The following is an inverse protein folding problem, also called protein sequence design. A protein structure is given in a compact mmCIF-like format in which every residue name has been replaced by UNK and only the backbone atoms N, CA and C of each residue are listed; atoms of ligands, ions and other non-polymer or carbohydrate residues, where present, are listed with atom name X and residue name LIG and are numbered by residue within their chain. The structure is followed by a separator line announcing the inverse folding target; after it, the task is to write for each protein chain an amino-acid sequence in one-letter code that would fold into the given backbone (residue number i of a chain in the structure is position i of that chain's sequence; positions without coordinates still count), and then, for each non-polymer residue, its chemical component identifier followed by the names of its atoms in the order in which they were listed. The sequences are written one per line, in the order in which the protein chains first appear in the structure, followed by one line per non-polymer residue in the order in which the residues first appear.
data_IF_729375415632
#
_entry.id   IF_729375415632
#
_cell.length_a   1.000
_cell.length_b   1.000
_cell.length_c   1.000
_cell.angle_alpha   90.00
_cell.angle_beta   90.00
_cell.angle_gamma   90.00
#
_symmetry.space_group_name_H-M   'P 1'
#
loop_
_entity.id
_entity.type
_entity.pdbx_description
1 polymer ?
#
# COMPACT_ATOMS: atom_id res chain seq x y z
N UNK A 1 0.00 0.38 -19.60
CA UNK A 1 -0.48 0.32 -18.69
C UNK A 1 -0.54 -1.03 -18.38
N UNK A 2 0.36 -1.57 -17.13
CA UNK A 2 0.30 -2.65 -16.69
C UNK A 2 -1.38 -2.75 -15.66
N UNK A 3 -2.18 -3.52 -16.46
CA UNK A 3 -3.56 -3.96 -15.97
C UNK A 3 -3.69 -5.26 -14.85
N UNK A 4 -3.10 -4.25 -13.07
CA UNK A 4 -3.14 -4.98 -12.67
C UNK A 4 -4.26 -5.39 -11.49
N UNK A 5 -4.38 -6.80 -12.28
CA UNK A 5 -5.93 -7.12 -11.61
C UNK A 5 -5.67 -9.02 -10.96
N UNK A 6 -6.57 -9.07 -10.31
CA UNK A 6 -6.31 -10.36 -9.23
C UNK A 6 -6.21 -11.56 -10.28
N UNK A 7 -5.37 -12.55 -9.94
CA UNK A 7 -4.43 -13.25 -10.90
C UNK A 7 -3.31 -13.10 -11.58
N UNK A 8 -3.18 -11.68 -11.94
CA UNK A 8 -2.47 -11.20 -12.68
C UNK A 8 -0.91 -11.07 -12.36
N UNK A 9 0.21 -11.16 -13.19
CA UNK A 9 1.48 -11.08 -12.46
C UNK A 9 1.56 -9.45 -11.78
N UNK A 10 2.93 -9.43 -10.79
CA UNK A 10 3.22 -8.00 -10.52
C UNK A 10 4.37 -8.23 -10.26
N UNK A 11 5.57 -7.45 -10.53
CA UNK A 11 7.12 -7.79 -9.88
C UNK A 11 7.34 -6.57 -8.60
N UNK A 12 7.94 -7.00 -7.54
CA UNK A 12 8.21 -6.50 -6.65
C UNK A 12 9.39 -7.17 -6.18
N UNK A 13 10.36 -5.71 -5.34
CA UNK A 13 11.34 -6.13 -5.12
C UNK A 13 11.69 -5.12 -3.27
N UNK A 14 12.68 -5.81 -2.22
CA UNK A 14 12.90 -4.90 -1.30
C UNK A 14 14.67 -4.57 -1.91
N UNK A 15 14.73 -2.90 -2.49
CA UNK A 15 15.79 -2.62 -2.94
C UNK A 15 16.82 -1.92 -1.18
N UNK A 16 16.31 -1.47 -0.37
CA UNK A 16 16.72 -1.95 1.19
C UNK A 16 17.83 -3.07 1.56
N UNK A 17 17.17 -4.43 0.98
CA UNK A 17 17.71 -5.43 1.22
C UNK A 17 18.47 -6.01 0.14
N UNK A 18 18.63 -5.31 -0.64
CA UNK A 18 19.19 -6.15 -2.24
C UNK A 18 18.12 -7.06 -2.38
N UNK A 19 17.04 -7.26 -2.73
CA UNK A 19 16.08 -8.03 -3.18
C UNK A 19 15.64 -7.82 -4.20
N UNK A 20 16.30 -8.17 -5.33
CA UNK A 20 15.56 -7.83 -6.93
C UNK A 20 14.23 -8.19 -6.73
N UNK A 21 13.31 -7.58 -7.83
CA UNK A 21 12.09 -7.39 -7.94
C UNK A 21 12.01 -8.89 -8.65
N UNK A 22 10.85 -9.54 -8.41
CA UNK A 22 10.63 -10.75 -8.39
C UNK A 22 8.86 -11.09 -9.14
N UNK A 23 8.26 -11.72 -9.91
CA UNK A 23 6.71 -11.91 -10.44
C UNK A 23 6.73 -12.53 -8.93
N UNK A 24 5.36 -12.05 -8.82
CA UNK A 24 4.20 -12.53 -7.71
C UNK A 24 3.11 -12.51 -8.74
N UNK A 25 1.61 -13.17 -7.87
CA UNK A 25 0.39 -13.27 -8.59
C UNK A 25 -0.20 -12.22 -7.78
N UNK A 26 -0.98 -11.55 -8.28
CA UNK A 26 -2.10 -10.86 -6.80
C UNK A 26 -2.98 -11.72 -6.92
N UNK A 27 -3.10 -11.44 -5.33
CA UNK A 27 -4.14 -12.23 -4.86
C UNK A 27 -5.63 -11.40 -4.74
N UNK A 28 -5.39 -10.21 -4.69
CA UNK A 28 -5.95 -8.85 -3.88
C UNK A 28 -5.58 -7.95 -4.40
N UNK A 29 -6.55 -7.00 -4.97
CA UNK A 29 -6.56 -5.42 -5.45
C UNK A 29 -7.49 -4.80 -5.53
N UNK A 30 -6.65 -3.62 -4.82
CA UNK A 30 -7.35 -2.23 -4.80
C UNK A 30 -6.72 -1.23 -5.03
N UNK A 31 -7.59 -0.20 -5.99
CA UNK A 31 -6.91 0.81 -6.62
C UNK A 31 -7.83 2.40 -6.23
N UNK A 32 -7.05 3.06 -6.06
CA UNK A 32 -8.25 4.53 -5.45
C UNK A 32 -7.37 5.87 -5.73
N UNK A 33 -7.41 5.99 -7.34
CA UNK A 33 -6.43 7.01 -7.77
C UNK A 33 -4.88 7.16 -8.05
N UNK A 34 -4.33 7.41 -7.14
CA UNK A 34 -2.89 7.37 -6.86
C UNK A 34 -2.84 6.09 -5.90
N UNK A 35 -3.60 5.76 -5.04
CA UNK A 35 -3.39 5.12 -3.59
C UNK A 35 -3.88 3.63 -4.26
N UNK A 36 -2.43 2.56 -4.08
CA UNK A 36 -2.42 0.98 -4.79
C UNK A 36 -1.99 0.35 -3.19
N UNK A 37 -3.17 -0.32 -3.04
CA UNK A 37 -3.25 -1.83 -2.02
C UNK A 37 -3.10 -3.06 -3.29
N UNK A 38 -2.29 -3.88 -2.11
CA UNK A 38 -2.96 -5.27 -3.29
C UNK A 38 -2.23 -6.34 -2.30
N UNK A 39 -2.34 -7.32 -2.13
CA UNK A 39 -2.28 -8.80 -1.61
C UNK A 39 -2.01 -9.75 -2.88
N UNK A 40 -0.43 -9.83 -2.59
CA UNK A 40 0.34 -10.86 -3.30
C UNK A 40 1.00 -12.48 -3.14
N UNK A 41 1.15 -13.09 -3.80
CA UNK A 41 0.99 -14.63 -3.54
C UNK A 41 3.21 -14.93 -3.79
N UNK A 42 3.52 -15.40 -3.48
CA UNK A 42 4.69 -16.04 -4.25
C UNK A 42 4.23 -17.99 -4.46
N UNK A 43 3.13 -18.40 -4.20
CA UNK A 43 2.60 -19.77 -4.13
C UNK A 43 3.12 -20.36 -2.58
N UNK A 44 3.87 -19.80 -2.00
CA UNK A 44 4.13 -19.95 -0.76
C UNK A 44 3.58 -19.78 0.52
N UNK A 45 3.85 -18.03 0.44
CA UNK A 45 3.04 -16.82 1.19
C UNK A 45 2.49 -15.97 0.65
N UNK A 46 1.72 -15.35 0.82
CA UNK A 46 1.09 -14.48 1.14
C UNK A 46 1.78 -13.26 2.08
N UNK A 47 1.51 -11.95 1.20
CA UNK A 47 1.84 -10.52 1.95
C UNK A 47 1.09 -9.38 1.11
N UNK A 48 0.70 -8.69 2.27
CA UNK A 48 0.33 -7.61 1.87
C UNK A 48 1.07 -5.69 1.62
N UNK A 49 0.88 -4.76 0.35
CA UNK A 49 1.50 -3.34 1.12
C UNK A 49 0.27 -2.77 0.44
N UNK A 50 0.49 -1.39 0.98
CA UNK A 50 -0.38 -0.19 0.50
C UNK A 50 0.78 0.91 0.16
N UNK A 51 0.55 1.13 -0.85
CA UNK A 51 1.61 2.33 -1.32
C UNK A 51 0.67 3.72 -1.46
N UNK A 52 1.56 4.80 -2.21
CA UNK A 52 0.49 6.12 -2.98
C UNK A 52 1.91 6.38 -4.24
N UNK A 53 1.41 6.41 -4.86
CA UNK A 53 2.38 6.66 -6.01
C UNK A 53 2.57 8.49 -6.95
N UNK A 54 3.49 8.73 -7.21
CA UNK A 54 3.83 10.24 -7.79
C UNK A 54 3.23 11.18 -6.16
N UNK A 55 3.53 10.24 -5.03
CA UNK A 55 3.58 10.93 -3.57
C UNK A 55 4.68 11.62 -3.04
N UNK A 56 5.15 12.46 -2.57
CA UNK A 56 5.95 13.16 -1.81
C UNK A 56 6.43 12.17 -0.73
N UNK A 57 7.20 11.73 0.19
CA UNK A 57 7.62 11.51 1.48
C UNK A 57 6.90 12.42 3.07
N UNK A 58 7.46 13.47 2.58
CA UNK A 58 6.22 14.60 3.64
C UNK A 58 4.56 14.43 3.71
N UNK A 59 4.16 14.18 2.43
CA UNK A 59 2.68 14.22 2.24
C UNK A 59 2.27 12.71 2.81
N UNK A 60 3.36 11.39 2.42
CA UNK A 60 3.25 9.71 3.14
C UNK A 60 2.75 10.28 4.49
N UNK A 61 3.81 10.80 4.80
CA UNK A 61 3.76 11.08 6.92
C UNK A 61 2.18 11.91 6.94
N UNK A 62 2.48 12.92 6.46
CA UNK A 62 0.80 13.49 7.14
C UNK A 62 -0.08 12.66 6.97
N UNK A 63 -0.05 11.72 5.75
CA UNK A 63 -1.33 10.60 5.41
C UNK A 63 -1.34 9.48 6.61
N UNK A 64 -0.75 8.93 6.76
CA UNK A 64 -0.10 8.32 8.02
C UNK A 64 -0.71 8.61 9.31
N UNK A 65 -0.10 10.10 9.69
CA UNK A 65 -1.01 10.54 10.95
C UNK A 65 -2.51 10.76 11.28
N UNK A 66 -3.11 11.22 9.65
CA UNK A 66 -4.06 11.68 9.63
C UNK A 66 -5.07 9.91 9.60
N UNK A 67 -4.68 8.86 8.92
CA UNK A 67 -5.56 8.12 8.54
C UNK A 67 -5.30 6.77 10.24
N UNK A 68 -4.08 7.25 11.13
CA UNK A 68 -3.96 7.35 12.33
C UNK A 68 -5.29 7.73 13.34
N UNK A 69 -5.65 8.87 13.02
CA UNK A 69 -6.80 9.64 14.18
C UNK A 69 -7.78 9.18 13.18
N UNK A 70 -8.52 9.22 12.12
CA UNK A 70 -9.70 8.62 11.86
C UNK A 70 -9.68 7.05 11.59
N UNK A 71 -8.57 5.93 11.67
CA UNK A 71 -9.18 4.45 12.02
C UNK A 71 -9.29 4.19 13.47
N UNK A 72 -8.25 4.65 14.27
CA UNK A 72 -8.12 4.67 15.92
C UNK A 72 -7.20 3.34 15.94
N UNK A 73 -6.48 2.80 14.77
CA UNK A 73 -5.24 1.93 15.11
C UNK A 73 -3.94 3.03 14.38
N UNK A 74 -2.62 2.40 15.17
CA UNK A 74 -1.49 3.44 14.35
C UNK A 74 -1.01 2.90 12.67
N UNK A 75 -0.84 3.69 12.02
CA UNK A 75 -0.47 3.58 10.71
C UNK A 75 0.87 4.52 10.60
N UNK A 76 1.70 4.40 10.09
CA UNK A 76 3.18 4.63 9.75
C UNK A 76 3.76 4.15 8.13
N UNK A 77 4.68 5.44 7.67
CA UNK A 77 5.06 5.28 6.21
C UNK A 77 6.72 4.64 7.27
N UNK A 78 6.52 3.16 6.12
CA UNK A 78 7.43 2.65 6.61
C UNK A 78 8.92 2.69 6.03
N UNK A 79 9.71 2.51 6.88
CA UNK A 79 11.55 2.69 6.63
C UNK A 79 11.75 1.89 5.73
N UNK A 80 10.94 0.93 5.19
CA UNK A 80 11.54 0.21 4.06
C UNK A 80 11.05 0.49 2.56
N UNK A 81 12.01 0.65 1.65
CA UNK A 81 11.45 0.78 0.14
C UNK A 81 10.89 -0.51 -0.21
N UNK A 82 10.19 -0.37 -1.02
CA UNK A 82 9.92 -1.70 -2.14
C UNK A 82 9.70 -0.68 -3.58
N UNK A 83 10.31 -2.09 -4.47
CA UNK A 83 10.02 -1.41 -5.93
C UNK A 83 8.80 -2.26 -6.64
N UNK A 84 8.05 -1.52 -7.08
CA UNK A 84 6.71 -1.78 -7.96
C UNK A 84 7.13 -1.91 -9.42
N UNK A 85 7.43 -2.55 -10.46
CA UNK A 85 7.62 -2.50 -11.79
C UNK A 85 8.57 -1.44 -12.03
N UNK A 86 9.73 -1.84 -11.28
CA UNK A 86 11.00 -0.38 -11.55
C UNK A 86 10.52 0.90 -10.51
N UNK A 87 9.48 0.99 -9.71
CA UNK A 87 9.02 2.55 -9.19
C UNK A 87 9.14 1.89 -7.70
N UNK A 88 10.27 2.76 -7.29
CA UNK A 88 10.96 2.99 -5.67
C UNK A 88 9.65 3.25 -5.11
N UNK A 89 8.71 3.14 -4.13
CA UNK A 89 8.05 3.68 -3.30
C UNK A 89 8.20 3.66 -1.78
N UNK A 90 7.43 3.95 -0.92
CA UNK A 90 7.18 4.24 0.62
C UNK A 90 6.03 3.17 1.02
N UNK A 91 6.22 2.10 1.59
CA UNK A 91 4.73 1.43 1.81
C UNK A 91 4.00 1.95 3.11
N UNK A 92 2.94 1.65 3.21
CA UNK A 92 2.03 2.19 4.88
C UNK A 92 1.97 0.73 5.45
N UNK A 93 3.06 1.05 6.84
CA UNK A 93 2.81 -0.30 7.66
C UNK A 93 1.53 -0.37 8.96
N UNK A 94 0.70 -0.84 8.87
CA UNK A 94 -0.19 -1.30 10.34
C UNK A 94 -0.27 -2.20 10.77
N UNK A 95 -0.65 -2.17 12.31
CA UNK A 95 -1.43 -3.86 12.85
C UNK A 95 -2.69 -4.34 12.19
N UNK A 96 -2.33 -5.42 11.10
CA UNK A 96 -3.26 -5.96 10.68
C UNK A 96 -2.97 -7.87 11.37
N UNK A 97 -4.09 -8.53 12.26
CA UNK A 97 -4.40 -10.02 11.87
C UNK A 97 -5.71 -10.37 11.18
N UNK A 98 -5.79 -11.63 10.67
CA UNK A 98 -6.34 -11.99 9.61
C UNK A 98 -7.79 -12.57 10.85
N UNK A 99 -8.36 -11.89 11.69
CA UNK A 99 -9.47 -12.10 12.10
C UNK A 99 -10.55 -11.47 11.45
N UNK A 100 -11.73 -11.82 11.53
CA UNK A 100 -13.27 -11.19 10.83
C UNK A 100 -13.53 -9.41 11.73
N UNK A 101 -13.09 -9.67 12.77
CA UNK A 101 -13.00 -8.13 13.15
C UNK A 101 -11.93 -7.11 12.56
N UNK A 102 -11.32 -7.61 11.62
CA UNK A 102 -9.89 -6.55 11.24
C UNK A 102 -9.86 -7.33 9.79
N UNK A 103 -10.87 -7.73 9.27
CA UNK A 103 -10.89 -8.02 7.14
C UNK A 103 -11.09 -7.02 6.89
N UNK A 104 -11.49 -6.06 7.13
CA UNK A 104 -12.13 -5.10 6.57
C UNK A 104 -10.77 -3.88 6.46
N UNK A 105 -10.06 -3.65 7.90
CA UNK A 105 -8.92 -2.67 7.80
C UNK A 105 -7.64 -2.45 6.52
N UNK A 106 -7.62 -3.20 5.95
CA UNK A 106 -7.19 -2.93 5.14
C UNK A 106 -7.71 -1.66 3.59
N UNK A 107 -8.68 -2.20 3.40
CA UNK A 107 -9.70 -1.82 2.66
C UNK A 107 -10.07 -0.05 2.98
N UNK A 108 -10.50 -0.15 4.78
CA UNK A 108 -10.64 0.97 5.09
C UNK A 108 -9.29 1.77 4.98
N UNK A 109 -8.29 1.69 5.43
CA UNK A 109 -6.92 2.28 5.28
C UNK A 109 -6.51 3.07 3.45
N UNK A 110 -7.10 2.15 2.89
CA UNK A 110 -6.58 2.73 1.66
C UNK A 110 -7.62 3.62 0.93
N UNK A 111 -9.13 3.31 1.26
CA UNK A 111 -9.62 4.33 1.30
C UNK A 111 -9.38 5.66 1.90
N UNK A 112 -9.42 5.83 3.21
CA UNK A 112 -9.13 7.05 3.78
C UNK A 112 -8.00 7.54 3.42
N UNK A 113 -6.85 7.02 2.67
CA UNK A 113 -5.84 7.45 2.89
C UNK A 113 -5.85 7.90 0.97
N UNK A 114 -6.80 7.64 0.11
CA UNK A 114 -7.33 8.08 -0.80
C UNK A 114 -8.14 9.72 -0.58
N UNK A 115 -9.09 9.21 0.02
CA UNK A 115 -10.12 10.72 0.97
C UNK A 115 -9.42 11.63 1.17
N UNK A 116 -8.27 11.07 2.34
CA UNK A 116 -7.42 12.60 2.80
C UNK A 116 -6.60 13.44 1.92
N UNK A 117 -5.99 12.13 0.86
CA UNK A 117 -5.08 12.97 -0.31
C UNK A 117 -5.97 13.55 -0.99
N UNK A 118 -7.05 13.06 -1.63
CA UNK A 118 -7.95 14.33 -2.34
C UNK A 118 -8.26 15.05 -1.74
N UNK A 119 -8.98 15.09 0.03
CA UNK A 119 -8.79 16.32 0.68
C UNK A 119 -7.69 17.28 0.15
N UNK A 120 -6.32 17.37 0.95
CA UNK A 120 -5.47 18.39 0.86
C UNK A 120 -4.97 18.42 -0.59
N UNK A 121 -5.60 18.30 -1.70
CA UNK A 121 -5.81 18.22 -2.96
C UNK A 121 -6.09 19.61 -3.66
N UNK A 122 -7.11 19.33 -2.72
CA UNK A 122 -8.88 20.47 -2.89
C UNK A 122 -9.05 21.33 -2.04
N UNK A 123 -7.84 21.14 -1.04
CA UNK A 123 -7.84 22.63 0.08
C UNK A 123 -6.57 23.66 -0.47
N UNK A 124 -6.35 23.53 -1.39
CA UNK A 124 -4.97 24.28 -2.27
C UNK A 124 -5.77 25.29 -3.51
#
# INVERSE_FOLDING_TARGET
MHHWEKGGPISIGWPDHDVPEREYTIVEVQRLGQVFRSRVTDGKKEGGFLVVFDCPEVVLEMLAEQATGKLGFKVIVSNLRCSIEGNVLRSFDYEWYPTPEFADRPSDLARIIAESLDEMRNSG
#
